data_IF_044089576568
#
_entry.id   IF_044089576568
#
_cell.length_a   1.000
_cell.length_b   1.000
_cell.length_c   1.000
_cell.angle_alpha   90.00
_cell.angle_beta   90.00
_cell.angle_gamma   90.00
#
_symmetry.space_group_name_H-M   'P 1'
#
loop_
_entity.id
_entity.type
_entity.pdbx_description
1 polymer ?
#
# COMPACT_ATOMS: atom_id res chain seq x y z
N UNK A 1 -1.83 -14.59 25.17
CA UNK A 1 -2.70 -14.38 24.05
C UNK A 1 -2.24 -13.89 22.78
N UNK A 2 -1.67 -12.75 23.11
CA UNK A 2 -0.69 -12.59 21.89
C UNK A 2 0.11 -13.63 20.50
N UNK A 3 0.20 -14.56 21.19
CA UNK A 3 0.22 -15.38 20.72
C UNK A 3 -0.68 -16.52 19.42
N UNK A 4 -1.86 -16.70 19.85
CA UNK A 4 -2.88 -17.20 19.97
C UNK A 4 -3.39 -17.27 18.63
N UNK A 5 -3.47 -15.81 17.82
CA UNK A 5 -3.66 -15.64 16.53
C UNK A 5 -3.22 -16.27 15.51
N UNK A 6 -1.56 -16.35 15.71
CA UNK A 6 -0.15 -16.98 15.32
C UNK A 6 -0.50 -18.26 15.02
N UNK A 7 -0.94 -19.13 16.16
CA UNK A 7 -1.17 -20.46 15.69
C UNK A 7 -2.47 -20.99 14.63
N UNK A 8 -3.58 -20.28 14.86
CA UNK A 8 -4.59 -19.70 13.74
C UNK A 8 -4.41 -19.38 11.86
N UNK A 9 -3.06 -18.69 12.21
CA UNK A 9 -3.07 -18.23 10.90
C UNK A 9 -2.76 -19.00 9.73
N UNK A 10 -3.14 -19.13 8.25
CA UNK A 10 -2.69 -19.97 7.42
C UNK A 10 -1.58 -19.69 6.80
N UNK A 11 -0.68 -20.76 6.33
CA UNK A 11 0.03 -20.82 5.52
C UNK A 11 -0.18 -20.96 4.24
N UNK A 12 0.76 -20.12 3.07
CA UNK A 12 0.06 -19.54 1.67
C UNK A 12 1.48 -20.20 0.98
N UNK A 13 0.96 -21.15 -0.47
CA UNK A 13 1.46 -21.30 -1.32
C UNK A 13 1.27 -19.88 -2.38
N UNK A 14 2.74 -19.22 -2.66
CA UNK A 14 2.77 -18.21 -3.58
C UNK A 14 3.11 -18.31 -4.85
N UNK A 15 2.65 -17.80 -6.16
CA UNK A 15 2.51 -17.92 -7.67
C UNK A 15 3.81 -17.28 -7.64
N UNK A 16 4.66 -18.49 -8.48
CA UNK A 16 6.26 -17.79 -8.94
C UNK A 16 6.37 -16.47 -9.72
N UNK A 17 7.30 -15.38 -9.50
CA UNK A 17 7.40 -14.33 -10.71
C UNK A 17 7.02 -14.80 -12.15
N UNK A 18 5.85 -14.03 -11.91
CA UNK A 18 5.61 -14.26 -14.19
C UNK A 18 5.64 -12.43 -14.93
N UNK A 19 6.72 -12.18 -15.33
CA UNK A 19 7.08 -10.70 -16.17
C UNK A 19 5.97 -10.86 -17.10
N UNK A 20 5.21 -9.66 -17.00
CA UNK A 20 4.29 -8.97 -18.03
C UNK A 20 4.87 -9.26 -19.09
N UNK A 21 3.86 -9.78 -20.17
CA UNK A 21 4.00 -10.55 -21.48
C UNK A 21 2.94 -10.03 -22.36
N UNK A 22 3.23 -10.42 -23.75
CA UNK A 22 2.68 -10.20 -25.01
C UNK A 22 2.96 -8.96 -25.83
N UNK A 23 2.48 -9.09 -26.74
CA UNK A 23 2.79 -8.24 -28.04
C UNK A 23 1.73 -6.79 -27.84
N UNK A 24 0.84 -6.30 -26.82
CA UNK A 24 0.29 -5.33 -26.85
C UNK A 24 0.98 -4.62 -25.72
N UNK A 25 0.66 -3.12 -25.19
CA UNK A 25 1.02 -2.54 -24.34
C UNK A 25 -0.61 -1.78 -23.40
N UNK A 26 -0.29 -2.45 -22.57
CA UNK A 26 -1.09 -1.97 -21.84
C UNK A 26 -1.17 -0.19 -21.15
N UNK A 27 -1.73 1.05 -21.29
CA UNK A 27 -1.12 1.64 -20.77
C UNK A 27 -2.13 2.34 -20.45
N UNK A 28 -2.23 2.70 -18.54
CA UNK A 28 -3.40 3.07 -17.88
C UNK A 28 -3.43 4.49 -18.31
N UNK A 29 -3.62 5.24 -18.98
CA UNK A 29 -3.89 6.73 -19.21
C UNK A 29 -4.40 6.85 -20.87
N UNK A 30 -4.30 5.60 -21.51
CA UNK A 30 -5.16 5.59 -22.58
C UNK A 30 -6.65 6.02 -22.86
N UNK A 31 -7.40 5.93 -22.02
CA UNK A 31 -9.11 6.04 -21.67
C UNK A 31 -8.76 7.64 -20.44
N UNK A 32 -8.23 8.74 -20.63
CA UNK A 32 -8.75 9.28 -19.85
C UNK A 32 -9.99 10.21 -19.61
N UNK A 33 -10.84 10.53 -18.37
CA UNK A 33 -12.11 10.91 -17.98
C UNK A 33 -12.15 12.58 -18.01
N UNK A 34 -11.26 12.95 -18.12
CA UNK A 34 -11.03 14.74 -18.01
C UNK A 34 -10.89 15.39 -16.99
N UNK A 35 -10.76 15.46 -16.01
CA UNK A 35 -9.89 15.73 -14.41
C UNK A 35 -9.08 15.21 -13.64
N UNK A 36 -8.10 15.89 -13.33
CA UNK A 36 -7.65 15.54 -12.27
C UNK A 36 -7.87 15.65 -10.90
N UNK A 37 -8.42 14.59 -10.27
CA UNK A 37 -9.06 14.44 -8.93
C UNK A 37 -7.62 14.66 -8.24
N UNK A 38 -6.92 15.65 -7.51
CA UNK A 38 -6.19 15.74 -6.14
C UNK A 38 -6.43 15.12 -5.00
N UNK A 39 -5.99 13.93 -4.50
CA UNK A 39 -6.32 13.07 -3.69
C UNK A 39 -5.33 12.86 -2.50
N UNK A 40 -5.29 13.12 -1.32
CA UNK A 40 -4.80 12.11 -0.09
C UNK A 40 -5.86 11.23 0.80
N UNK A 41 -4.91 10.21 0.25
CA UNK A 41 -5.60 8.91 1.23
C UNK A 41 -5.50 8.34 2.58
N UNK A 42 -4.24 8.85 2.89
CA UNK A 42 -3.42 8.84 4.03
C UNK A 42 -3.52 9.83 5.12
N UNK A 43 -4.56 9.97 5.68
CA UNK A 43 -4.31 10.86 6.96
C UNK A 43 -5.15 10.85 8.31
N UNK A 44 -4.41 10.63 9.31
CA UNK A 44 -4.90 10.14 11.04
C UNK A 44 -5.66 11.46 11.54
N UNK A 45 -7.11 11.24 11.83
CA UNK A 45 -7.30 12.59 12.97
C UNK A 45 -7.72 11.78 14.14
N UNK A 46 -8.19 12.93 15.35
CA UNK A 46 -8.20 12.53 16.68
C UNK A 46 -9.92 10.96 16.75
N UNK A 47 -8.55 9.78 16.86
CA UNK A 47 -10.22 8.87 17.11
C UNK A 47 -9.35 8.36 18.27
N UNK A 48 -10.28 6.83 19.26
CA UNK A 48 -10.25 5.78 20.21
C UNK A 48 -9.83 6.84 21.49
N UNK A 49 -10.55 8.00 21.50
CA UNK A 49 -10.20 9.02 22.63
C UNK A 49 -8.76 9.24 22.97
N UNK A 50 -8.35 8.82 21.89
CA UNK A 50 -6.69 9.60 22.12
C UNK A 50 -5.39 8.80 21.89
N UNK A 51 -6.04 7.89 21.71
CA UNK A 51 -5.12 6.90 21.76
C UNK A 51 -4.31 6.47 20.63
N UNK A 52 -4.25 6.68 19.40
CA UNK A 52 -3.66 7.04 18.20
C UNK A 52 -3.15 8.05 17.78
N UNK A 53 -2.36 8.47 17.29
CA UNK A 53 -1.53 9.42 17.24
C UNK A 53 -2.06 10.83 16.55
N UNK A 54 -3.55 10.91 16.12
CA UNK A 54 -4.24 12.21 15.70
C UNK A 54 -4.59 13.25 16.48
N UNK A 55 -4.26 14.56 15.81
CA UNK A 55 -4.17 15.72 16.63
C UNK A 55 -5.45 16.05 16.29
N UNK A 56 -6.17 16.32 15.38
CA UNK A 56 -7.09 17.12 14.87
C UNK A 56 -8.40 16.29 15.07
N UNK A 57 -9.64 17.02 15.13
CA UNK A 57 -10.81 16.21 14.49
C UNK A 57 -11.34 16.05 12.89
N UNK A 58 -11.83 14.78 12.59
CA UNK A 58 -11.99 14.22 11.36
C UNK A 58 -12.38 15.70 10.46
N UNK A 59 -13.28 16.17 10.65
CA UNK A 59 -13.92 17.68 10.55
C UNK A 59 -13.05 18.76 10.05
N UNK A 60 -12.06 19.29 10.56
CA UNK A 60 -10.75 19.80 10.05
C UNK A 60 -9.57 19.28 9.71
N UNK A 61 -9.00 18.02 9.94
CA UNK A 61 -8.54 17.51 9.00
C UNK A 61 -9.04 17.53 7.11
N UNK A 62 -10.77 17.26 7.01
CA UNK A 62 -11.29 16.90 5.80
C UNK A 62 -11.07 18.52 5.43
N UNK A 63 -11.66 19.65 6.09
CA UNK A 63 -11.73 20.92 5.63
C UNK A 63 -10.08 21.50 5.31
N UNK A 64 -9.14 20.84 6.03
CA UNK A 64 -8.01 21.76 5.74
C UNK A 64 -7.60 21.09 4.62
N UNK A 65 -7.30 19.78 3.93
CA UNK A 65 -7.22 19.37 2.95
C UNK A 65 -8.47 19.88 1.87
N UNK A 66 -9.18 20.08 2.27
CA UNK A 66 -10.29 20.63 0.77
C UNK A 66 -9.55 22.39 0.95
N UNK A 67 -9.41 23.36 2.00
CA UNK A 67 -8.53 24.50 1.85
C UNK A 67 -7.35 24.51 0.83
N UNK A 68 -6.84 23.64 0.69
CA UNK A 68 -5.33 23.39 0.06
C UNK A 68 -6.02 22.83 -1.13
N UNK A 69 -6.85 22.87 -1.85
CA UNK A 69 -7.20 22.21 -3.26
C UNK A 69 -7.42 20.63 -3.55
N UNK A 70 -7.69 20.26 -2.47
CA UNK A 70 -7.65 18.36 -2.61
C UNK A 70 -9.56 18.01 -3.18
N UNK A 71 -9.74 17.47 -4.07
CA UNK A 71 -11.18 17.25 -4.38
C UNK A 71 -11.38 15.95 -3.44
N UNK A 72 -10.32 14.53 -2.78
CA UNK A 72 -10.42 14.14 -2.00
C UNK A 72 -9.61 14.37 -0.87
N UNK A 73 -10.44 14.25 -0.08
CA UNK A 73 -9.87 14.73 1.50
C UNK A 73 -9.58 13.41 2.42
N UNK A 74 -9.13 12.52 2.38
CA UNK A 74 -9.36 11.14 3.00
C UNK A 74 -8.91 11.58 4.61
N UNK A 75 -9.96 10.17 5.61
CA UNK A 75 -9.26 10.65 6.82
C UNK A 75 -9.55 8.81 7.06
N UNK A 76 -8.40 8.31 7.01
CA UNK A 76 -7.70 7.04 7.39
C UNK A 76 -7.18 6.07 8.32
N UNK A 77 -8.38 6.66 9.61
CA UNK A 77 -8.00 6.17 10.96
C UNK A 77 -7.50 4.94 11.51
N UNK A 78 -6.52 4.51 12.56
CA UNK A 78 -6.52 3.17 12.38
C UNK A 78 -7.39 2.44 12.72
N UNK A 79 -7.93 1.22 12.14
CA UNK A 79 -9.34 -0.22 12.46
C UNK A 79 -10.68 1.11 12.36
N UNK A 80 -10.84 2.23 11.63
CA UNK A 80 -12.11 3.15 12.36
C UNK A 80 -12.36 3.88 10.40
N UNK A 81 -13.61 3.87 10.42
CA UNK A 81 -13.81 4.35 8.92
C UNK A 81 -14.70 5.60 9.24
N UNK A 82 -14.03 6.79 9.16
CA UNK A 82 -14.98 8.08 9.76
C UNK A 82 -16.14 8.62 8.66
N UNK A 83 -15.73 7.96 7.76
CA UNK A 83 -17.35 8.24 6.80
C UNK A 83 -18.38 7.93 7.39
N UNK A 84 -18.53 6.58 8.14
CA UNK A 84 -19.23 5.87 8.63
C UNK A 84 -20.15 5.98 9.90
N UNK A 85 -19.15 7.38 10.25
CA UNK A 85 -19.71 7.82 11.88
C UNK A 85 -19.80 9.98 11.01
N UNK A 86 -20.20 9.95 9.95
CA UNK A 86 -20.84 11.47 9.78
C UNK A 86 -19.84 12.44 9.43
N UNK A 87 -18.51 11.72 9.23
CA UNK A 87 -17.21 12.63 8.60
C UNK A 87 -17.47 12.44 7.02
N UNK A 88 -17.48 13.84 6.08
CA UNK A 88 -17.84 14.16 4.98
C UNK A 88 -16.70 14.15 4.51
N UNK A 89 -15.70 12.49 4.26
CA UNK A 89 -14.63 11.81 3.38
C UNK A 89 -14.63 10.96 2.89
N UNK A 90 -14.01 10.33 2.02
CA UNK A 90 -14.06 8.90 1.48
C UNK A 90 -14.24 7.73 2.40
N UNK A 91 -14.65 6.42 2.40
CA UNK A 91 -14.74 5.52 3.14
C UNK A 91 -13.36 4.73 3.19
N UNK A 92 -12.51 5.07 4.49
CA UNK A 92 -11.19 4.75 4.25
C UNK A 92 -10.93 4.22 5.78
N UNK A 93 -9.60 2.90 6.19
CA UNK A 93 -8.92 3.13 7.10
C UNK A 93 -7.69 2.77 7.48
N UNK A 94 -6.93 3.08 7.87
CA UNK A 94 -5.52 2.20 8.19
C UNK A 94 -5.83 0.57 8.76
N UNK A 95 -5.73 -0.08 8.31
CA UNK A 95 -5.71 -1.55 9.21
C UNK A 95 -4.18 -1.64 9.63
N UNK A 96 -4.15 -2.73 10.10
CA UNK A 96 -2.73 -2.93 11.45
C UNK A 96 -2.78 -1.84 12.29
N UNK A 97 -1.74 -2.67 13.60
CA UNK A 97 -1.61 -2.23 15.01
C UNK A 97 -0.22 -3.17 15.54
N UNK A 98 0.46 -4.01 14.54
CA UNK A 98 1.05 -4.65 14.47
C UNK A 98 2.81 -4.06 14.85
N UNK A 99 3.42 -4.67 15.81
CA UNK A 99 4.92 -3.51 15.88
C UNK A 99 6.05 -3.76 14.64
N UNK A 100 5.47 -4.73 14.04
CA UNK A 100 6.43 -4.14 12.37
C UNK A 100 5.84 -3.36 11.51
N UNK A 101 4.98 -2.57 11.69
CA UNK A 101 4.16 -1.30 10.99
C UNK A 101 3.92 -2.36 9.79
N UNK A 102 3.30 -3.48 9.54
CA UNK A 102 2.91 -4.35 8.36
C UNK A 102 1.44 -3.51 7.87
N UNK A 103 1.23 -2.29 7.59
CA UNK A 103 -0.16 -1.33 7.56
C UNK A 103 -0.40 -1.78 5.97
N UNK A 104 -1.87 -1.69 5.82
CA UNK A 104 -2.73 -1.65 4.48
C UNK A 104 -3.69 -0.34 4.50
N UNK A 105 -4.01 0.36 3.59
CA UNK A 105 -4.83 0.65 3.69
C UNK A 105 -6.14 -0.15 2.77
N UNK A 106 -7.28 0.34 3.57
CA UNK A 106 -8.33 -0.08 3.10
C UNK A 106 -9.47 0.96 2.38
N UNK A 107 -9.75 1.11 1.25
CA UNK A 107 -9.92 1.90 0.29
C UNK A 107 -11.25 1.27 -0.59
N UNK A 108 -12.28 2.72 0.15
CA UNK A 108 -13.75 2.05 -0.80
C UNK A 108 -13.78 1.19 0.41
N UNK A 109 -13.84 1.30 1.67
CA UNK A 109 -13.78 0.60 2.79
C UNK A 109 -15.70 0.17 3.26
N UNK A 110 -16.07 -1.10 3.69
CA UNK A 110 -17.24 -1.21 3.70
C UNK A 110 -17.62 -1.48 4.51
N UNK A 111 -16.65 -2.09 5.60
CA UNK A 111 -16.65 -2.59 7.18
C UNK A 111 -15.34 -3.00 7.58
N UNK A 112 -14.66 -2.41 8.66
CA UNK A 112 -13.59 -3.07 9.71
C UNK A 112 -13.19 -4.33 9.38
N UNK A 113 -12.06 -5.02 9.18
CA UNK A 113 -11.44 -5.66 9.77
C UNK A 113 -10.90 -6.04 10.91
N UNK A 114 -11.27 -6.47 12.06
CA UNK A 114 -10.90 -6.34 13.27
C UNK A 114 -9.10 -7.26 13.83
N UNK A 115 -9.10 -8.15 12.83
CA UNK A 115 -8.16 -9.13 13.40
C UNK A 115 -6.78 -8.29 12.34
N UNK A 116 -6.05 -8.42 13.55
CA UNK A 116 -4.38 -8.21 13.25
C UNK A 116 -3.08 -9.35 13.91
N UNK A 117 -2.04 -9.35 13.71
CA UNK A 117 -1.15 -10.05 14.00
C UNK A 117 -0.15 -9.64 15.12
N UNK A 118 -0.26 -8.89 16.06
CA UNK A 118 0.43 -8.03 16.85
C UNK A 118 1.94 -8.02 17.22
N UNK A 119 2.42 -8.82 16.70
CA UNK A 119 4.04 -8.88 16.75
C UNK A 119 4.39 -9.13 15.64
N UNK A 120 5.88 -9.50 15.14
CA UNK A 120 6.08 -9.70 13.81
C UNK A 120 5.44 -10.51 12.80
N UNK A 121 5.06 -10.47 11.51
CA UNK A 121 4.43 -11.29 10.35
C UNK A 121 5.34 -11.58 9.41
N UNK A 122 5.06 -13.49 9.27
CA UNK A 122 6.21 -13.51 7.86
C UNK A 122 5.26 -13.00 6.79
N UNK A 123 5.22 -13.54 5.42
CA UNK A 123 4.46 -13.35 4.13
C UNK A 123 3.51 -14.19 4.35
N UNK A 124 3.21 -15.38 4.92
CA UNK A 124 1.72 -15.97 5.12
C UNK A 124 1.31 -15.33 5.67
N UNK A 125 1.57 -14.92 7.06
CA UNK A 125 0.85 -13.39 7.59
C UNK A 125 0.22 -12.48 7.24
N UNK A 126 1.39 -11.83 6.22
CA UNK A 126 1.03 -10.51 5.56
C UNK A 126 -0.53 -10.58 4.68
N UNK A 127 -0.01 -12.11 3.85
CA UNK A 127 -1.00 -12.34 2.80
C UNK A 127 -2.67 -12.65 3.46
N UNK A 128 -2.25 -13.12 4.72
CA UNK A 128 -3.16 -13.22 5.57
C UNK A 128 -4.32 -12.12 5.86
N UNK A 129 -3.33 -11.14 6.01
CA UNK A 129 -3.73 -10.07 6.63
C UNK A 129 -4.39 -8.95 5.17
N UNK A 130 -3.60 -8.95 4.06
CA UNK A 130 -4.20 -8.21 2.80
C UNK A 130 -5.72 -9.21 2.92
N UNK A 131 -5.58 -10.69 2.49
CA UNK A 131 -6.86 -11.20 1.99
C UNK A 131 -8.15 -11.08 2.65
N UNK A 132 -7.86 -11.01 4.31
CA UNK A 132 -8.84 -10.25 5.21
C UNK A 132 -9.68 -8.84 4.67
N UNK A 133 -8.25 -7.87 4.65
CA UNK A 133 -8.87 -6.45 4.25
C UNK A 133 -9.40 -6.38 2.97
N UNK A 134 -8.87 -7.05 2.49
CA UNK A 134 -9.36 -6.81 0.37
C UNK A 134 -11.27 -7.42 0.62
N UNK A 135 -11.54 -8.00 1.41
CA UNK A 135 -13.11 -8.86 1.93
C UNK A 135 -13.35 -7.73 2.28
N UNK A 136 -13.23 -6.58 2.86
CA UNK A 136 -14.26 -5.43 3.64
C UNK A 136 -13.59 -4.60 2.56
N UNK A 137 -13.07 -4.30 1.01
CA UNK A 137 -13.04 -2.99 0.71
C UNK A 137 -12.95 -3.56 -0.48
N UNK A 138 -12.71 -2.05 -1.67
CA UNK A 138 -13.02 -1.87 -2.77
C UNK A 138 -11.55 -2.48 -3.43
N UNK A 139 -10.15 -1.73 -2.67
CA UNK A 139 -9.07 -1.54 -2.96
C UNK A 139 -7.78 -1.89 -2.08
N UNK A 140 -7.10 -2.72 -1.49
CA UNK A 140 -5.94 -2.69 -0.94
C UNK A 140 -4.83 -1.56 -1.16
N UNK A 141 -4.06 -1.23 -0.86
CA UNK A 141 -2.79 -0.28 -0.82
C UNK A 141 -1.67 -0.79 0.56
N UNK A 142 -0.74 -1.09 0.07
CA UNK A 142 0.26 -1.55 1.15
C UNK A 142 0.87 -0.41 1.53
N UNK A 143 1.38 0.34 2.87
CA UNK A 143 1.34 1.75 3.09
C UNK A 143 2.58 1.64 3.77
N UNK A 144 3.32 2.93 3.43
CA UNK A 144 4.81 2.85 4.11
C UNK A 144 5.83 1.88 3.99
N UNK A 145 5.83 1.30 2.93
CA UNK A 145 6.31 -0.77 3.59
C UNK A 145 7.88 -0.35 3.60
N UNK A 146 8.27 0.84 3.83
CA UNK A 146 10.00 0.67 4.19
C UNK A 146 9.89 1.00 5.92
N UNK A 147 9.11 1.20 6.20
CA UNK A 147 8.64 1.71 7.60
C UNK A 147 8.96 0.45 8.49
N UNK A 148 9.67 0.21 9.25
CA UNK A 148 10.58 -0.86 10.22
C UNK A 148 10.46 -2.40 9.12
N UNK A 149 11.14 -2.08 8.09
CA UNK A 149 10.98 -3.35 7.01
C UNK A 149 9.75 -3.61 7.14
N UNK A 150 8.16 -3.13 7.21
CA UNK A 150 6.82 -4.00 7.05
C UNK A 150 6.95 -4.33 5.36
N UNK A 151 7.24 -4.32 4.02
CA UNK A 151 7.61 -5.05 3.25
C UNK A 151 8.91 -4.80 2.38
N UNK A 152 9.21 -6.28 2.69
CA UNK A 152 10.97 -6.51 1.80
C UNK A 152 11.06 -6.42 0.31
N UNK A 153 12.03 -6.37 -0.20
CA UNK A 153 11.28 -7.08 -1.81
C UNK A 153 11.04 -8.57 -2.10
N UNK A 154 11.26 -9.31 -1.08
CA UNK A 154 10.96 -10.68 -1.47
C UNK A 154 9.56 -11.17 -1.08
N UNK A 155 8.87 -9.90 -0.12
CA UNK A 155 7.72 -10.05 0.27
C UNK A 155 6.43 -9.32 -1.00
N UNK A 156 7.55 -8.76 -1.88
CA UNK A 156 6.54 -7.95 -2.84
C UNK A 156 6.51 -8.09 -3.72
N UNK A 157 7.49 -9.27 -4.24
CA UNK A 157 7.63 -10.27 -5.22
C UNK A 157 6.49 -11.52 -5.25
N UNK A 158 6.43 -11.61 -4.01
CA UNK A 158 5.15 -12.90 -3.15
C UNK A 158 4.00 -12.66 -3.18
N UNK A 159 3.92 -11.80 -2.83
CA UNK A 159 2.29 -11.09 -2.01
C UNK A 159 1.24 -10.99 -3.30
N UNK A 160 0.25 -11.06 -3.05
CA UNK A 160 -0.83 -10.62 -3.94
C UNK A 160 -2.27 -10.13 -3.69
N UNK A 161 -2.98 -9.88 -4.30
CA UNK A 161 -4.65 -9.46 -3.67
C UNK A 161 -4.77 -7.92 -3.41
N UNK A 162 -3.18 -6.99 -3.31
CA UNK A 162 -3.31 -5.63 -3.16
C UNK A 162 -3.09 -5.47 -4.46
N UNK A 163 -3.89 -4.01 -5.01
CA UNK A 163 -3.92 -3.26 -6.30
C UNK A 163 -3.11 -1.98 -6.12
N UNK A 164 -2.40 -0.84 -4.59
CA UNK A 164 -2.17 -0.26 -4.83
C UNK A 164 -0.73 0.00 -3.87
N UNK A 165 -0.08 0.85 -3.93
CA UNK A 165 1.51 0.45 -3.00
C UNK A 165 1.54 2.37 -3.00
N UNK A 166 1.70 2.46 -1.57
CA UNK A 166 2.17 4.08 -1.08
C UNK A 166 3.69 4.13 -1.34
N UNK A 167 4.40 4.54 -2.34
CA UNK A 167 5.73 4.89 -3.16
C UNK A 167 6.20 5.98 -2.53
N UNK A 168 5.47 6.89 -1.90
CA UNK A 168 5.56 8.09 -1.45
C UNK A 168 4.60 8.22 -0.01
N UNK A 169 5.61 8.44 1.29
CA UNK A 169 4.56 8.82 2.64
C UNK A 169 5.55 10.03 3.03
N UNK A 170 4.67 11.16 3.20
CA UNK A 170 4.93 12.47 3.35
C UNK A 170 6.63 12.71 2.48
N UNK A 171 7.50 13.15 2.74
CA UNK A 171 8.82 13.01 2.49
C UNK A 171 9.66 11.86 1.64
N UNK A 172 8.87 10.70 2.58
CA UNK A 172 10.04 9.56 1.88
C UNK A 172 9.34 8.70 1.02
N UNK A 173 10.16 8.26 -0.16
CA UNK A 173 10.02 7.75 -0.96
C UNK A 173 10.37 5.78 -1.26
N UNK A 174 9.63 4.93 -1.70
CA UNK A 174 10.05 3.58 -1.56
C UNK A 174 9.95 3.31 -2.97
N UNK A 175 10.33 2.97 -3.79
CA UNK A 175 10.77 2.71 -5.52
C UNK A 175 11.10 1.52 -5.48
N UNK A 176 12.24 0.76 -4.97
CA UNK A 176 12.66 -0.79 -5.19
C UNK A 176 11.73 -1.58 -4.69
N UNK A 177 10.79 -1.57 -3.56
CA UNK A 177 9.71 -2.99 -3.43
C UNK A 177 8.45 -2.88 -4.55
N UNK A 178 8.43 -1.39 -4.74
CA UNK A 178 7.41 -1.49 -5.96
C UNK A 178 7.72 -1.87 -7.31
N UNK A 179 8.82 -1.86 -7.64
CA UNK A 179 9.57 -1.71 -8.81
C UNK A 179 10.03 -3.45 -8.54
N UNK A 180 10.03 -4.49 -7.47
CA UNK A 180 10.34 -5.81 -7.62
C UNK A 180 8.83 -6.51 -7.48
N UNK A 181 7.55 -5.76 -7.28
CA UNK A 181 6.22 -6.36 -7.13
C UNK A 181 5.97 -6.02 -9.07
N UNK A 182 6.44 -5.32 -9.28
CA UNK A 182 6.17 -4.73 -10.90
C UNK A 182 7.01 -5.99 -11.80
N UNK A 183 8.46 -6.22 -11.41
CA UNK A 183 9.24 -6.76 -12.18
C UNK A 183 8.77 -8.72 -11.93
N UNK A 184 7.99 -8.90 -10.60
CA UNK A 184 7.16 -10.27 -10.59
C UNK A 184 5.63 -10.17 -11.47
N UNK A 185 5.21 -9.44 -12.37
CA UNK A 185 4.42 -9.13 -12.88
C UNK A 185 3.08 -8.97 -12.01
N UNK A 186 3.22 -8.32 -11.12
CA UNK A 186 2.03 -7.51 -10.19
C UNK A 186 1.63 -6.15 -10.49
N UNK A 187 0.23 -6.37 -11.28
CA UNK A 187 -0.03 -4.64 -11.54
C UNK A 187 -0.33 -4.06 -10.33
N UNK A 188 0.32 -3.39 -9.69
CA UNK A 188 -0.09 -2.53 -8.59
C UNK A 188 0.93 -1.32 -9.08
N UNK A 189 -0.41 -0.22 -8.60
CA UNK A 189 -0.52 0.95 -8.69
C UNK A 189 0.14 2.11 -7.85
N UNK A 190 1.14 3.10 -8.27
CA UNK A 190 1.67 3.71 -7.21
C UNK A 190 0.04 4.69 -6.74
N UNK A 191 0.49 5.19 -5.43
CA UNK A 191 -0.52 6.06 -4.85
C UNK A 191 0.79 6.83 -3.86
N UNK A 192 0.47 8.13 -3.46
CA UNK A 192 0.98 9.15 -2.74
C UNK A 192 0.32 9.64 -1.65
N UNK A 193 0.56 9.99 -0.63
CA UNK A 193 -0.02 10.30 0.48
C UNK A 193 0.79 10.50 1.69
N UNK A 194 0.11 11.44 2.94
CA UNK A 194 1.27 12.45 3.66
C UNK A 194 1.32 11.38 4.75
N UNK A 195 0.31 10.33 4.97
CA UNK A 195 0.43 10.36 6.37
C UNK A 195 0.66 10.94 7.65
N UNK A 196 -0.18 12.06 7.40
CA UNK A 196 0.01 13.45 8.54
C UNK A 196 -1.15 12.78 9.88
N UNK A 197 -0.54 13.32 11.04
CA UNK A 197 -1.16 12.83 12.55
C UNK A 197 -1.52 14.37 13.11
N UNK A 198 -0.76 15.59 12.11
CA UNK A 198 -1.00 16.56 12.75
C UNK A 198 -1.03 17.76 11.68
N UNK A 199 -1.88 18.47 11.29
CA UNK A 199 -2.13 19.39 10.61
C UNK A 199 -0.98 20.42 10.91
N UNK A 200 -0.46 20.61 11.90
CA UNK A 200 0.56 22.06 11.91
C UNK A 200 1.59 21.57 11.78
N UNK A 201 1.92 20.04 10.96
CA UNK A 201 3.10 19.77 10.57
C UNK A 201 3.52 19.56 9.41
N UNK A 202 4.29 20.98 8.76
CA UNK A 202 3.84 21.19 7.32
C UNK A 202 4.89 20.11 6.48
N UNK A 203 5.32 19.36 7.36
CA UNK A 203 6.52 18.58 6.50
C UNK A 203 6.22 17.24 5.77
N UNK A 204 4.69 17.29 6.98
CA UNK A 204 4.17 15.88 6.64
C UNK A 204 2.69 16.28 6.26
N UNK A 205 1.92 17.21 6.28
CA UNK A 205 0.82 17.80 5.53
C UNK A 205 1.39 18.47 4.77
N UNK A 206 -0.09 17.87 3.09
CA UNK A 206 0.53 18.14 1.75
C UNK A 206 1.94 18.12 1.35
N UNK A 207 2.76 17.08 1.69
CA UNK A 207 3.62 16.92 1.08
C UNK A 207 4.02 16.09 0.48
N UNK A 208 3.10 15.11 0.08
CA UNK A 208 2.58 14.03 -1.07
C UNK A 208 1.02 14.23 -0.94
N UNK A 209 0.55 13.63 -2.56
CA UNK A 209 -0.35 13.26 -3.02
C UNK A 209 -0.59 12.49 -4.04
N UNK A 210 -1.99 12.02 -4.87
CA UNK A 210 -2.47 11.46 -5.28
C UNK A 210 -3.32 11.75 -6.53
N UNK A 211 -2.80 11.91 -8.27
CA UNK A 211 -3.42 13.03 -9.04
C UNK A 211 -4.44 11.98 -9.76
N UNK A 212 -5.69 11.56 -9.72
CA UNK A 212 -6.38 10.42 -9.91
C UNK A 212 -7.43 11.20 -11.71
N UNK A 213 -7.02 10.37 -12.35
CA UNK A 213 -7.46 10.86 -13.50
C UNK A 213 -9.32 10.08 -13.80
N UNK A 214 -10.32 10.93 -13.05
CA UNK A 214 -11.56 10.51 -12.43
C UNK A 214 -12.51 11.38 -12.80
N UNK A 215 -13.85 11.39 -13.47
CA UNK A 215 -15.27 11.92 -13.42
C UNK A 215 -15.45 13.09 -12.41
N UNK A 216 -15.52 12.44 -11.62
CA UNK A 216 -15.37 13.20 -9.99
C UNK A 216 -14.91 12.72 -8.41
N UNK A 217 -15.01 13.59 -7.51
CA UNK A 217 -14.39 12.88 -6.30
C UNK A 217 -15.33 11.89 -5.42
N UNK A 218 -16.08 11.11 -5.98
CA UNK A 218 -16.83 10.14 -5.88
C UNK A 218 -16.63 8.98 -5.83
N UNK A 219 -16.37 8.60 -4.41
CA UNK A 219 -15.96 6.95 -4.17
C UNK A 219 -15.70 6.09 -5.60
N UNK A 220 -17.13 5.50 -5.94
CA UNK A 220 -16.92 4.85 -7.08
C UNK A 220 -15.97 5.28 -8.68
N UNK A 221 -15.90 6.46 -8.68
CA UNK A 221 -15.29 6.82 -9.40
C UNK A 221 -13.66 6.87 -9.64
N UNK A 222 -13.22 7.61 -7.96
CA UNK A 222 -12.04 7.45 -7.52
C UNK A 222 -11.46 5.70 -7.62
N UNK A 223 -12.42 5.04 -6.88
CA UNK A 223 -12.30 3.29 -6.88
C UNK A 223 -11.72 2.69 -8.51
N UNK A 224 -12.74 3.11 -9.03
CA UNK A 224 -13.33 2.50 -10.68
C UNK A 224 -11.21 3.32 -11.34
N UNK A 225 -11.06 4.24 -11.22
CA UNK A 225 -9.59 5.04 -11.78
C UNK A 225 -8.81 4.67 -10.91
N UNK A 226 -8.58 4.39 -9.70
CA UNK A 226 -7.38 3.63 -9.13
C UNK A 226 -7.25 2.31 -9.77
N UNK A 227 -8.13 1.35 -9.89
CA UNK A 227 -7.84 0.05 -10.03
C UNK A 227 -7.95 -0.05 -11.39
N UNK A 228 -7.50 0.79 -12.25
CA UNK A 228 -7.22 0.99 -13.83
C UNK A 228 -6.03 1.46 -14.01
N UNK A 229 -4.95 1.55 -12.55
CA UNK A 229 -3.97 2.86 -12.93
C UNK A 229 -4.04 4.21 -13.10
N UNK A 230 -5.66 4.79 -13.64
CA UNK A 230 -5.52 6.04 -13.94
C UNK A 230 -5.15 7.24 -12.89
N UNK A 231 -3.89 7.01 -12.17
CA UNK A 231 -3.33 7.87 -11.32
C UNK A 231 -1.96 8.26 -11.88
N UNK A 232 -1.47 9.04 -11.09
CA UNK A 232 -0.02 9.33 -10.91
C UNK A 232 0.35 10.05 -9.35
N UNK A 233 1.22 9.42 -8.47
CA UNK A 233 1.84 9.50 -7.33
C UNK A 233 2.75 11.35 -7.29
N UNK A 234 2.53 12.26 -6.65
CA UNK A 234 3.21 13.66 -6.74
C UNK A 234 3.82 13.43 -5.07
N UNK A 235 5.41 13.97 -5.40
CA UNK A 235 5.98 14.31 -4.17
C UNK A 235 6.38 15.21 -4.28
N UNK A 236 6.30 16.46 -3.19
CA UNK A 236 6.25 18.00 -3.60
C UNK A 236 7.76 18.05 -2.98
N UNK A 237 8.64 18.42 -3.57
CA UNK A 237 9.85 18.72 -3.30
C UNK A 237 10.67 20.13 -2.66
N UNK A 238 9.81 20.98 -3.07
CA UNK A 238 10.42 22.74 -2.67
C UNK A 238 8.92 23.38 -2.21
N UNK A 239 9.25 24.33 -2.28
CA UNK A 239 8.05 25.34 -2.65
C UNK A 239 6.77 25.51 -2.06
N UNK A 240 5.48 25.77 -3.02
CA UNK A 240 4.67 25.73 -2.36
C UNK A 240 3.60 24.64 -3.30
N UNK A 241 2.49 24.61 -2.02
CA UNK A 241 1.46 23.66 -3.14
C UNK A 241 1.02 23.84 -4.74
N UNK A 242 1.10 25.20 -5.11
CA UNK A 242 0.52 26.01 -6.24
C UNK A 242 1.70 25.62 -7.24
N UNK A 243 3.17 26.00 -6.84
CA UNK A 243 3.98 25.81 -7.60
C UNK A 243 4.47 24.23 -7.83
N UNK A 244 4.59 23.30 -7.12
CA UNK A 244 4.47 21.94 -6.83
C UNK A 244 3.53 21.15 -8.62
N UNK A 245 2.44 22.09 -8.66
CA UNK A 245 1.11 22.15 -9.08
C UNK A 245 1.31 22.47 -10.66
N UNK A 246 2.83 23.65 -10.52
CA UNK A 246 2.68 24.12 -11.65
C UNK A 246 3.24 23.21 -13.02
N UNK A 247 3.60 22.36 -12.86
CA UNK A 247 4.08 20.86 -13.48
C UNK A 247 3.27 19.94 -13.52
N UNK A 248 2.32 19.41 -14.30
CA UNK A 248 1.36 18.33 -14.69
C UNK A 248 1.37 17.50 -16.06
N UNK A 249 0.98 16.05 -15.90
CA UNK A 249 1.24 15.27 -16.25
C UNK A 249 -0.12 15.55 -17.63
N UNK A 250 0.61 15.70 -18.52
CA UNK A 250 -0.29 16.23 -20.22
C UNK A 250 -0.34 14.64 -21.02
N UNK A 251 0.34 14.40 -20.86
CA UNK A 251 0.08 12.86 -21.87
C UNK A 251 0.90 11.75 -21.36
N UNK A 252 0.31 10.66 -21.54
CA UNK A 252 0.92 9.38 -21.94
C UNK A 252 0.41 8.93 -23.26
N UNK A 253 1.63 8.41 -24.22
CA UNK A 253 0.50 8.08 -25.19
C UNK A 253 1.90 7.08 -25.35
N UNK A 254 1.31 5.68 -26.26
CA UNK A 254 1.69 4.43 -26.60
C UNK A 254 1.19 4.43 -28.10
N UNK A 255 2.56 4.25 -28.71
CA UNK A 255 2.58 3.85 -30.32
C UNK A 255 3.53 3.05 -30.39
N UNK A 256 3.19 1.90 -31.44
CA UNK A 256 3.98 0.45 -31.42
C UNK A 256 4.51 0.50 -29.81
N UNK A 257 5.85 0.14 -29.77
CA UNK A 257 6.32 -0.29 -28.48
C UNK A 257 6.96 1.19 -28.07
N UNK A 258 6.81 2.30 -28.37
CA UNK A 258 7.47 3.54 -27.64
C UNK A 258 6.49 4.14 -26.67
N UNK A 259 6.92 4.57 -25.80
CA UNK A 259 5.98 5.30 -24.74
C UNK A 259 6.39 6.86 -24.80
N UNK A 260 5.31 7.75 -25.22
CA UNK A 260 5.52 9.06 -25.00
C UNK A 260 5.24 9.58 -23.68
N UNK A 261 5.78 10.52 -22.82
CA UNK A 261 5.45 10.94 -21.81
C UNK A 261 5.46 12.43 -22.13
N UNK A 262 4.49 13.34 -21.50
CA UNK A 262 4.69 15.04 -22.03
C UNK A 262 4.07 15.37 -20.15
N UNK A 263 4.47 16.68 -20.15
CA UNK A 263 4.21 17.54 -19.06
C UNK A 263 3.98 18.66 -19.44
N UNK A 264 2.33 19.44 -18.83
CA UNK A 264 2.31 20.70 -18.86
C UNK A 264 3.10 21.47 -17.77
N UNK A 265 3.69 22.52 -18.11
CA UNK A 265 4.61 23.56 -17.23
C UNK A 265 5.97 23.43 -17.46
N UNK A 266 6.57 23.36 -16.59
CA UNK A 266 8.38 23.61 -17.08
C UNK A 266 8.93 22.54 -17.19
N UNK A 267 9.85 22.67 -17.95
CA UNK A 267 10.98 21.62 -18.51
C UNK A 267 11.70 20.68 -17.24
N UNK A 268 11.77 19.55 -17.54
CA UNK A 268 11.84 18.48 -16.42
C UNK A 268 12.83 17.75 -16.72
N UNK A 269 13.32 16.67 -15.93
CA UNK A 269 13.88 15.40 -15.93
C UNK A 269 13.21 14.09 -16.12
N UNK A 270 12.90 13.62 -17.23
CA UNK A 270 12.14 12.17 -17.38
C UNK A 270 13.38 11.20 -16.99
N UNK A 271 12.82 9.94 -16.34
CA UNK A 271 13.45 8.94 -16.11
C UNK A 271 12.75 7.66 -16.41
N UNK A 272 12.75 6.72 -17.45
CA UNK A 272 12.28 5.90 -17.84
C UNK A 272 13.20 4.52 -17.22
N UNK A 273 12.18 3.71 -16.49
CA UNK A 273 12.65 2.83 -15.65
C UNK A 273 12.02 1.63 -16.24
N UNK A 274 12.68 0.68 -16.06
CA UNK A 274 11.86 -1.38 -16.35
C UNK A 274 12.44 -1.72 -14.88
N UNK A 275 12.48 -3.48 -16.03
CA UNK A 275 12.50 -4.56 -15.11
C UNK A 275 13.64 -3.99 -13.87
N UNK A 276 13.28 -4.74 -12.65
CA UNK A 276 14.65 -4.88 -11.05
C UNK A 276 14.88 -2.87 -11.21
N UNK A 277 14.04 -1.57 -11.52
CA UNK A 277 14.59 -0.56 -10.99
C UNK A 277 15.43 -0.22 -12.38
N UNK A 278 15.93 -0.85 -13.02
CA UNK A 278 17.19 -0.79 -14.06
C UNK A 278 16.81 0.54 -14.99
N UNK A 279 17.18 1.80 -14.87
CA UNK A 279 17.26 2.74 -15.25
C UNK A 279 17.43 2.84 -17.00
N UNK A 280 16.83 2.98 -17.77
CA UNK A 280 16.87 2.53 -19.66
C UNK A 280 17.48 3.95 -20.06
N UNK A 281 16.48 5.25 -20.02
CA UNK A 281 16.34 6.26 -20.74
C UNK A 281 16.02 7.31 -19.48
N UNK A 282 17.05 8.53 -19.58
CA UNK A 282 17.30 9.90 -19.28
C UNK A 282 17.30 10.62 -20.21
N UNK A 283 16.18 11.68 -19.94
CA UNK A 283 15.97 13.24 -20.77
C UNK A 283 15.77 14.08 -19.53
N UNK A 284 16.35 15.60 -19.84
CA UNK A 284 17.00 16.25 -19.09
C UNK A 284 16.47 17.38 -19.87
N UNK A 285 15.63 18.17 -18.50
CA UNK A 285 15.40 19.88 -19.25
C UNK A 285 14.63 19.90 -20.94
N UNK A 286 13.66 18.93 -20.70
CA UNK A 286 12.38 18.82 -21.57
C UNK A 286 10.93 18.66 -21.07
N UNK A 287 10.25 19.09 -21.70
CA UNK A 287 8.66 18.77 -21.51
C UNK A 287 8.21 17.80 -21.97
N UNK A 288 8.50 17.09 -22.95
CA UNK A 288 8.27 15.95 -23.14
C UNK A 288 9.46 14.99 -23.26
N UNK A 289 9.53 13.48 -23.35
CA UNK A 289 10.52 12.65 -23.50
C UNK A 289 9.92 11.26 -23.95
N UNK A 290 10.36 9.97 -24.83
CA UNK A 290 9.95 8.99 -25.17
C UNK A 290 11.18 7.76 -24.34
N UNK A 291 10.48 6.79 -25.19
CA UNK A 291 11.64 5.55 -24.67
C UNK A 291 10.63 4.44 -25.74
N UNK A 292 11.62 3.49 -26.39
CA UNK A 292 10.80 2.47 -27.01
C UNK A 292 10.96 1.00 -26.53
N UNK A 293 10.32 0.24 -26.02
CA UNK A 293 10.50 -0.58 -25.04
C UNK A 293 11.16 -1.90 -25.65
N UNK A 294 12.30 -2.03 -25.19
CA UNK A 294 13.20 -3.46 -26.13
C UNK A 294 12.22 -4.72 -25.40
N UNK A 295 12.48 -5.85 -26.08
CA UNK A 295 11.81 -7.55 -25.96
C UNK A 295 11.81 -8.19 -24.93
N UNK A 296 12.94 -7.73 -23.53
CA UNK A 296 12.98 -7.74 -22.28
C UNK A 296 12.67 -7.03 -21.43
N UNK A 297 12.18 -5.35 -21.94
CA UNK A 297 11.30 -4.79 -20.79
C UNK A 297 9.97 -5.29 -20.83
N UNK A 298 9.47 -5.60 -19.42
CA UNK A 298 7.76 -6.09 -19.01
C UNK A 298 7.45 -5.38 -19.01
N UNK A 299 7.89 -4.07 -18.50
CA UNK A 299 7.20 -2.87 -18.43
C UNK A 299 8.23 -1.82 -18.32
N UNK A 300 7.41 -0.49 -18.70
CA UNK A 300 8.51 0.62 -18.00
C UNK A 300 7.64 1.87 -17.33
N UNK A 301 7.77 2.00 -16.37
CA UNK A 301 8.13 3.61 -15.80
C UNK A 301 8.46 4.59 -15.90
N UNK A 302 7.31 5.74 -15.73
CA UNK A 302 8.52 7.39 -15.75
C UNK A 302 8.85 7.95 -14.40
N UNK A 303 9.48 8.43 -14.00
CA UNK A 303 9.84 9.65 -12.95
C UNK A 303 10.11 10.76 -13.73
N UNK A 304 9.30 11.71 -13.15
CA UNK A 304 9.75 13.18 -13.86
C UNK A 304 10.16 14.05 -12.50
N UNK A 305 11.02 14.87 -13.04
CA UNK A 305 11.75 15.54 -11.60
C UNK A 305 11.31 16.68 -12.07
N UNK A 306 10.55 17.77 -11.91
CA UNK A 306 10.18 18.94 -12.07
C UNK A 306 11.10 19.85 -10.87
N UNK A 307 11.06 20.74 -10.86
CA UNK A 307 11.45 21.82 -9.92
C UNK A 307 10.88 22.16 -9.05
N UNK A 308 9.80 22.10 -8.77
CA UNK A 308 9.41 21.58 -7.31
C UNK A 308 8.46 20.67 -6.84
N UNK A 309 8.45 19.62 -7.83
CA UNK A 309 8.10 18.25 -7.60
C UNK A 309 8.59 16.74 -8.20
N UNK A 310 8.39 15.74 -7.80
CA UNK A 310 8.50 14.37 -8.29
C UNK A 310 7.23 13.83 -8.94
N UNK A 311 7.56 13.74 -10.36
CA UNK A 311 5.93 13.19 -10.75
C UNK A 311 6.53 11.21 -10.58
N UNK A 312 5.81 10.56 -10.07
CA UNK A 312 5.61 9.01 -9.99
C UNK A 312 4.57 8.07 -11.01
N UNK A 313 4.73 8.62 -12.05
CA UNK A 313 3.85 7.67 -13.24
C UNK A 313 3.86 6.18 -12.82
N UNK A 314 1.83 6.01 -13.07
CA UNK A 314 2.06 4.31 -13.23
C UNK A 314 2.45 3.73 -14.48
N UNK A 315 3.29 2.29 -14.52
CA UNK A 315 3.63 1.97 -15.72
C UNK A 315 2.92 1.62 -16.71
N UNK A 316 3.60 1.69 -18.05
CA UNK A 316 3.15 0.85 -19.49
C UNK A 316 3.27 -0.19 -19.07
N UNK A 317 2.96 -1.27 -19.61
CA UNK A 317 3.18 -2.66 -18.88
C UNK A 317 2.44 -3.78 -20.55
N UNK A 318 2.89 -4.56 -20.36
CA UNK A 318 3.66 -5.69 -21.30
C UNK A 318 1.94 -6.39 -21.65
N UNK A 319 1.03 -6.82 -21.99
CA UNK A 319 -0.20 -7.69 -22.35
C UNK A 319 -0.47 -8.08 -23.37
N UNK A 320 -1.39 -9.19 -23.20
CA UNK A 320 -1.84 -10.12 -23.99
C UNK A 320 -3.04 -9.94 -24.70
N UNK A 321 -3.85 -8.73 -24.28
CA UNK A 321 -4.78 -7.66 -25.07
C UNK A 321 -6.18 -8.48 -24.43
N UNK A 322 -6.10 -9.31 -23.45
CA UNK A 322 -7.45 -10.16 -22.23
C UNK A 322 -7.72 -9.42 -20.70
N UNK A 323 -5.88 -9.51 -20.51
CA UNK A 323 -6.71 -8.98 -18.96
C UNK A 323 -5.31 -8.95 -18.67
N UNK A 324 -5.04 -7.70 -17.77
CA UNK A 324 -3.66 -7.94 -16.54
C UNK A 324 -3.65 -8.75 -15.82
N UNK A 325 -2.60 -9.51 -15.38
CA UNK A 325 -2.21 -10.53 -14.57
C UNK A 325 -2.71 -10.50 -13.00
N UNK A 326 -3.92 -11.25 -12.82
CA UNK A 326 -4.36 -11.51 -11.53
C UNK A 326 -3.62 -12.44 -10.76
N UNK A 327 -2.52 -12.51 -10.37
CA UNK A 327 -2.00 -14.23 -9.76
C UNK A 327 -2.40 -13.93 -8.26
N UNK A 328 -2.59 -15.24 -7.37
CA UNK A 328 -3.08 -15.32 -6.20
C UNK A 328 -2.84 -16.22 -5.36
N UNK A 329 -2.31 -16.02 -4.32
CA UNK A 329 -1.60 -16.99 -3.60
C UNK A 329 -2.75 -17.57 -2.69
N UNK A 330 -2.49 -19.12 -2.85
CA UNK A 330 -3.40 -20.36 -2.57
C UNK A 330 -2.89 -20.90 -0.75
N UNK A 331 -3.99 -21.23 -0.25
CA UNK A 331 -3.54 -21.93 0.97
C UNK A 331 -3.16 -23.00 1.01
N UNK A 332 -1.67 -23.32 1.64
CA UNK A 332 -1.16 -24.91 1.64
C UNK A 332 -1.95 -25.18 3.00
N UNK A 333 -2.94 -25.77 2.90
CA UNK A 333 -3.67 -26.89 3.44
C UNK A 333 -2.88 -27.70 4.41
N UNK A 334 -1.83 -28.30 3.95
CA UNK A 334 -0.61 -29.25 4.76
C UNK A 334 0.36 -28.69 5.45
N UNK A 335 0.65 -27.99 4.80
CA UNK A 335 1.61 -27.18 5.93
C UNK A 335 0.73 -26.19 6.86
N UNK A 336 -0.49 -25.64 6.81
CA UNK A 336 -1.37 -24.99 7.82
C UNK A 336 -1.74 -25.93 8.65
N UNK A 337 -2.07 -26.98 8.10
CA UNK A 337 -2.36 -28.14 9.22
C UNK A 337 -1.25 -28.64 10.23
N UNK A 338 0.01 -28.59 9.19
CA UNK A 338 1.15 -29.19 10.05
C UNK A 338 1.55 -28.24 11.43
N UNK A 339 1.74 -26.67 10.75
CA UNK A 339 1.51 -25.77 11.85
C UNK A 339 0.80 -26.21 13.21
N UNK A 340 -0.59 -25.83 12.43
CA UNK A 340 -1.47 -25.65 13.79
C UNK A 340 -1.68 -27.28 14.96
N UNK A 341 -0.88 -28.17 14.33
CA UNK A 341 -0.46 -29.85 14.59
C UNK A 341 0.27 -29.20 15.72
N UNK A 342 1.62 -29.29 15.78
CA UNK A 342 2.97 -28.30 15.81
C UNK A 342 2.61 -27.75 17.05
N UNK A 343 1.69 -26.56 16.80
CA UNK A 343 1.66 -25.94 18.30
C UNK A 343 0.37 -26.08 19.08
N UNK A 344 -0.28 -26.65 18.22
CA UNK A 344 -1.37 -27.78 19.81
C UNK A 344 -0.17 -28.78 20.49
N UNK A 345 0.30 -29.75 19.69
CA UNK A 345 1.47 -30.31 20.66
C UNK A 345 2.64 -29.71 21.79
N UNK A 346 3.15 -28.46 21.45
CA UNK A 346 3.79 -27.53 22.01
C UNK A 346 2.72 -27.05 23.60
N UNK A 347 1.64 -26.80 23.29
CA UNK A 347 0.56 -26.34 24.19
C UNK A 347 0.30 -27.79 25.42
N UNK A 348 0.15 -29.03 24.80
CA UNK A 348 -0.05 -30.08 25.65
C UNK A 348 0.94 -30.39 26.07
N UNK A 349 2.50 -29.98 25.45
CA UNK A 349 3.48 -30.54 26.56
C UNK A 349 3.56 -29.62 27.65
N UNK A 350 3.31 -28.25 26.91
CA UNK A 350 3.40 -27.27 28.53
C UNK A 350 2.77 -27.51 29.57
N UNK A 351 1.41 -27.73 29.32
CA UNK A 351 0.33 -28.14 30.38
C UNK A 351 1.05 -29.69 31.10
N UNK A 352 1.40 -30.91 30.23
CA UNK A 352 1.74 -31.63 30.76
C UNK A 352 2.68 -31.47 32.15
N UNK A 353 3.92 -30.50 31.60
CA UNK A 353 5.48 -30.27 32.11
C UNK A 353 4.78 -29.22 33.49
N UNK A 354 3.99 -28.29 33.59
CA UNK A 354 2.77 -27.74 34.37
C UNK A 354 2.29 -28.56 35.61
N UNK A 355 1.73 -29.41 34.86
CA UNK A 355 0.95 -30.45 35.89
C UNK A 355 2.12 -31.12 37.02
N UNK A 356 3.10 -31.40 36.19
CA UNK A 356 4.56 -32.91 36.73
C UNK A 356 4.72 -31.67 37.53
N UNK A 357 5.24 -30.32 37.68
CA UNK A 357 5.64 -29.88 38.49
C UNK A 357 4.69 -29.29 39.60
N UNK A 358 3.76 -28.99 39.64
CA UNK A 358 2.95 -28.81 40.70
C UNK A 358 2.74 -30.23 41.22
N UNK A 359 2.79 -31.34 40.38
CA UNK A 359 2.52 -32.55 41.63
C UNK A 359 3.72 -32.76 42.49
N UNK A 360 5.29 -32.21 42.00
CA UNK A 360 6.17 -32.57 42.83
C UNK A 360 6.05 -31.40 43.83
N UNK A 361 5.55 -30.26 43.74
CA UNK A 361 5.63 -28.83 44.69
C UNK A 361 4.74 -29.27 45.68
N UNK A 362 3.56 -29.84 45.43
CA UNK A 362 2.55 -30.52 46.54
C UNK A 362 3.03 -31.64 47.15
N UNK A 363 4.08 -32.32 47.00
CA UNK A 363 4.91 -33.88 47.41
C UNK A 363 6.02 -32.91 48.70
N UNK A 364 6.42 -32.10 48.26
CA UNK A 364 7.39 -31.25 49.42
C UNK A 364 6.59 -30.25 50.30
N UNK A 365 5.57 -30.26 50.26
CA UNK A 365 4.67 -29.48 51.36
C UNK A 365 3.82 -30.00 52.52
N UNK A 366 4.29 -31.69 52.29
CA UNK A 366 3.90 -32.72 53.75
C UNK A 366 4.46 -31.98 54.68
N UNK A 367 3.49 -30.97 55.56
CA UNK A 367 4.60 -31.09 57.13
C UNK A 367 4.70 -32.49 57.60
N UNK A 368 5.97 -32.51 58.19
CA UNK A 368 6.39 -34.08 58.75
C UNK A 368 5.60 -33.10 60.40
N UNK A 369 4.70 -34.20 60.64
CA UNK A 369 4.24 -34.11 62.26
C UNK A 369 5.28 -34.79 62.91
N UNK A 370 5.73 -34.16 63.82
CA UNK A 370 6.46 -34.79 65.02
C UNK A 370 5.00 -35.52 65.85
N UNK A 371 5.50 -36.90 65.51
CA UNK A 371 5.12 -37.65 66.73
C UNK A 371 5.92 -38.04 67.76
N UNK A 372 5.32 -37.71 69.12
CA UNK A 372 6.06 -37.77 70.37
C UNK A 372 7.13 -38.82 71.09
#
# INVERSE_FOLDING_TARGET
>A
MALLPYAWAPIYSFPPPRPFSGSQLWNPYAERTGAWQRANFHAHSRAWGGFTSGAQPADEVVARYRSLGYSVAGVSNYQWIAAQHGVDTMPLYEHGFNLGKNHQLAIGAHAVDWFDLPLWQSVSNQQYVIDRVRNKADLVSLNHPSSRDAYDVDAMRALTGYQLIEIANGPFTVEDVWDAALTAGRPVWAVANDDTHDLRDTRRTAAAWTMVDARSAATGDIVSALRLGRAYAVLRTGGSIASANATTLASVDVQDATVRVSVDGSPSTFTFIGPDGAVRHVEKDVTSAHYTLGPADSYVRTVITAPEATLFLNPVVRWDGRSLPSPTATLNAAATWAQRGGALALLVLAWVKRRGRRGSAALAATPLTRRA
#
